data_IF_589933970741
#
_entry.id   IF_589933970741
#
_cell.length_a   1.000
_cell.length_b   1.000
_cell.length_c   1.000
_cell.angle_alpha   90.00
_cell.angle_beta   90.00
_cell.angle_gamma   90.00
#
_symmetry.space_group_name_H-M   'P 1'
#
loop_
_entity.id
_entity.type
_entity.pdbx_description
1 polymer ?
#
# COMPACT_ATOMS: atom_id res chain seq x y z
N UNK A 1 -15.40 -34.98 -28.93
CA UNK A 1 -14.79 -34.15 -27.59
C UNK A 1 -13.35 -33.97 -27.13
N UNK A 2 -12.62 -32.83 -27.49
CA UNK A 2 -11.24 -32.97 -26.67
C UNK A 2 -11.39 -31.99 -25.96
N UNK A 3 -10.85 -31.68 -24.59
CA UNK A 3 -10.98 -30.63 -23.72
C UNK A 3 -9.57 -29.63 -24.54
N UNK A 4 -9.89 -28.39 -24.25
CA UNK A 4 -9.33 -27.24 -24.83
C UNK A 4 -8.62 -26.46 -23.40
N UNK A 5 -7.43 -26.69 -23.14
CA UNK A 5 -6.47 -26.42 -22.18
C UNK A 5 -6.53 -24.74 -22.34
N UNK A 6 -6.96 -23.79 -21.36
CA UNK A 6 -7.50 -22.50 -21.29
C UNK A 6 -5.66 -21.70 -20.94
N UNK A 7 -4.74 -21.83 -22.01
CA UNK A 7 -3.99 -20.88 -21.78
C UNK A 7 -3.77 -19.37 -20.96
N UNK A 8 -3.24 -19.68 -19.57
CA UNK A 8 -2.87 -18.20 -19.21
C UNK A 8 -2.44 -17.32 -20.42
N UNK A 9 -3.23 -16.16 -20.39
CA UNK A 9 -2.26 -14.87 -20.97
C UNK A 9 -2.08 -14.41 -19.78
N UNK A 10 -0.26 -14.23 -19.71
CA UNK A 10 -0.08 -12.82 -19.43
C UNK A 10 -0.04 -11.50 -20.02
N UNK A 11 0.14 -10.71 -19.13
CA UNK A 11 0.22 -8.94 -19.76
C UNK A 11 1.58 -9.35 -20.66
N UNK A 12 1.20 -8.52 -21.51
CA UNK A 12 2.89 -8.14 -22.61
C UNK A 12 2.73 -6.98 -22.46
N UNK A 13 3.41 -6.17 -21.87
CA UNK A 13 3.88 -4.74 -21.92
C UNK A 13 3.86 -3.93 -23.39
N UNK A 14 2.74 -3.31 -24.00
CA UNK A 14 2.78 -2.60 -24.93
C UNK A 14 3.69 -1.96 -24.83
N UNK A 15 4.46 -2.05 -26.55
CA UNK A 15 5.99 -1.34 -26.42
C UNK A 15 5.68 -0.28 -27.53
N UNK A 16 5.82 1.00 -26.36
CA UNK A 16 5.53 1.95 -27.23
C UNK A 16 6.85 2.74 -27.37
N UNK A 17 7.40 2.45 -28.80
CA UNK A 17 8.46 3.06 -29.05
C UNK A 17 8.54 4.61 -28.50
N UNK A 18 9.32 5.31 -28.03
CA UNK A 18 9.11 6.67 -27.86
C UNK A 18 10.85 6.78 -28.54
N UNK A 19 11.15 7.88 -30.06
CA UNK A 19 12.36 8.34 -29.98
C UNK A 19 12.62 9.26 -29.32
N UNK A 20 13.49 9.69 -28.53
CA UNK A 20 14.51 10.11 -28.02
C UNK A 20 15.02 9.67 -26.71
N UNK A 21 16.21 8.84 -25.99
CA UNK A 21 16.54 8.73 -25.30
C UNK A 21 17.09 10.41 -24.06
N UNK A 22 16.67 10.24 -23.52
CA UNK A 22 17.17 11.17 -22.44
C UNK A 22 17.45 10.42 -20.80
N UNK A 23 19.30 10.73 -20.59
CA UNK A 23 19.13 9.57 -19.44
C UNK A 23 19.23 9.87 -18.15
N UNK A 24 19.02 10.73 -18.15
CA UNK A 24 17.79 11.00 -16.56
C UNK A 24 16.70 11.08 -15.98
N UNK A 25 16.32 10.47 -17.08
CA UNK A 25 14.31 10.26 -16.34
C UNK A 25 14.32 8.69 -17.66
N UNK A 26 14.21 7.66 -17.19
CA UNK A 26 14.30 6.31 -17.54
C UNK A 26 13.43 5.58 -16.26
N UNK A 27 12.05 4.81 -16.69
CA UNK A 27 11.67 4.09 -15.55
C UNK A 27 12.56 3.15 -15.33
N UNK A 28 12.21 2.65 -13.88
CA UNK A 28 13.05 1.68 -13.94
C UNK A 28 12.59 0.51 -13.99
N UNK A 29 12.96 -0.46 -14.49
CA UNK A 29 13.10 -1.70 -14.93
C UNK A 29 12.95 -2.70 -14.14
N UNK A 30 11.85 -2.98 -13.32
CA UNK A 30 11.55 -4.10 -12.68
C UNK A 30 12.11 -5.36 -13.30
N UNK A 31 12.45 -6.94 -12.38
CA UNK A 31 12.87 -7.88 -12.99
C UNK A 31 11.71 -9.18 -12.58
N UNK A 32 11.25 -9.34 -13.48
CA UNK A 32 10.04 -10.35 -13.59
C UNK A 32 10.31 -11.47 -12.59
N UNK A 33 10.09 -11.67 -11.72
CA UNK A 33 10.78 -13.25 -10.78
C UNK A 33 9.03 -13.28 -10.65
N UNK A 34 9.09 -14.89 -10.70
CA UNK A 34 7.42 -15.41 -10.61
C UNK A 34 7.80 -16.46 -9.31
N UNK A 35 7.21 -16.27 -8.48
CA UNK A 35 7.01 -16.96 -7.23
C UNK A 35 5.30 -17.99 -6.96
N UNK A 36 5.43 -18.93 -6.74
CA UNK A 36 4.11 -19.48 -6.99
C UNK A 36 3.86 -19.91 -5.29
N UNK A 37 3.04 -19.10 -3.96
CA UNK A 37 2.78 -19.09 -3.18
C UNK A 37 1.67 -20.20 -2.73
N UNK A 38 2.22 -21.27 -1.74
CA UNK A 38 1.28 -22.32 -0.96
C UNK A 38 0.94 -21.58 0.50
N UNK A 39 -0.10 -21.10 0.92
CA UNK A 39 -0.22 -21.01 2.28
C UNK A 39 -0.97 -22.19 2.94
N UNK A 40 -0.45 -22.69 4.80
CA UNK A 40 -1.19 -23.73 4.91
C UNK A 40 -1.66 -22.69 6.34
N UNK A 41 -3.00 -22.82 6.70
CA UNK A 41 -4.14 -22.53 8.04
C UNK A 41 -3.44 -23.43 8.89
N UNK A 42 -3.12 -22.62 10.13
CA UNK A 42 -3.08 -23.59 11.20
C UNK A 42 -4.37 -22.42 12.53
N UNK A 43 -5.12 -23.37 13.08
CA UNK A 43 -5.95 -23.07 13.95
C UNK A 43 -5.66 -23.19 15.19
N UNK A 44 -6.52 -22.62 16.42
CA UNK A 44 -6.12 -22.08 17.78
C UNK A 44 -6.02 -23.11 18.85
N UNK A 45 -5.49 -23.33 19.45
CA UNK A 45 -5.60 -24.18 20.79
C UNK A 45 -6.01 -23.24 22.25
N UNK A 46 -6.41 -24.17 22.93
CA UNK A 46 -7.44 -23.55 24.38
C UNK A 46 -6.46 -23.29 25.37
N UNK A 47 -7.02 -22.48 26.29
CA UNK A 47 -6.76 -22.24 27.66
C UNK A 47 -7.14 -22.95 28.68
N UNK A 48 -5.99 -23.51 29.79
CA UNK A 48 -6.30 -24.30 31.10
C UNK A 48 -6.02 -23.27 32.03
N UNK A 49 -6.82 -23.53 32.98
CA UNK A 49 -6.53 -23.18 34.68
C UNK A 49 -5.30 -24.17 35.45
N UNK A 50 -5.03 -22.82 36.54
CA UNK A 50 -5.38 -23.98 37.98
C UNK A 50 -4.78 -22.71 38.69
N UNK A 51 -5.66 -22.85 39.94
CA UNK A 51 -5.37 -22.36 41.49
C UNK A 51 -3.93 -21.69 42.27
N UNK A 52 -4.85 -20.95 44.00
CA UNK A 52 -4.29 -20.07 44.61
C UNK A 52 -3.46 -20.64 45.65
N UNK A 53 -2.32 -19.89 46.03
CA UNK A 53 -2.34 -19.83 47.58
C UNK A 53 -2.06 -18.41 48.27
N UNK A 54 -2.40 -17.82 49.31
CA UNK A 54 -2.65 -16.72 49.85
C UNK A 54 -1.12 -16.55 51.13
N UNK A 55 -0.71 -15.78 51.15
CA UNK A 55 -0.46 -15.39 52.59
C UNK A 55 -0.38 -13.84 52.64
N UNK A 56 -0.31 -13.19 54.12
CA UNK A 56 -0.90 -12.20 54.49
C UNK A 56 0.47 -10.91 54.56
N UNK A 57 0.01 -9.67 54.31
CA UNK A 57 0.51 -8.45 55.13
C UNK A 57 2.33 -7.74 55.35
N UNK A 58 1.79 -6.48 54.43
CA UNK A 58 2.46 -5.21 55.70
C UNK A 58 2.79 -3.99 54.27
N UNK A 59 1.59 -3.05 55.18
CA UNK A 59 2.01 -2.18 54.34
C UNK A 59 3.29 -1.14 53.82
N UNK A 60 3.47 -0.44 52.39
CA UNK A 60 3.90 0.41 52.51
C UNK A 60 3.84 0.76 50.79
N UNK A 61 4.04 2.06 50.64
CA UNK A 61 3.98 2.72 49.36
C UNK A 61 3.30 2.41 48.05
N UNK A 62 2.75 3.70 47.85
CA UNK A 62 2.37 3.92 46.68
C UNK A 62 3.97 4.41 45.51
N UNK A 63 4.33 3.30 44.79
CA UNK A 63 4.75 3.83 43.37
C UNK A 63 4.03 3.57 42.62
N UNK A 64 3.56 4.48 42.04
CA UNK A 64 2.62 4.23 40.37
C UNK A 64 3.52 3.54 39.41
N UNK A 65 2.19 2.66 38.54
CA UNK A 65 2.41 2.15 37.41
C UNK A 65 3.47 2.52 36.84
N UNK A 66 4.76 2.99 36.48
CA UNK A 66 6.13 2.75 35.70
C UNK A 66 5.90 1.76 34.63
N UNK A 67 5.27 1.53 33.49
CA UNK A 67 5.34 0.74 32.72
C UNK A 67 6.99 0.90 31.53
N UNK A 68 7.43 0.96 32.57
CA UNK A 68 8.95 1.19 31.60
C UNK A 68 9.70 0.19 30.83
N UNK A 69 9.41 0.18 29.68
CA UNK A 69 9.92 -0.66 28.45
C UNK A 69 11.64 -1.00 28.77
N UNK A 70 12.27 -1.78 29.10
CA UNK A 70 13.69 -2.00 29.50
C UNK A 70 14.07 -1.80 28.44
N UNK A 71 14.37 -0.64 28.03
CA UNK A 71 15.28 -1.00 26.74
C UNK A 71 17.00 -1.19 26.80
N UNK A 72 17.43 -2.25 26.51
CA UNK A 72 18.48 -2.45 26.44
C UNK A 72 19.70 -1.90 26.65
N UNK A 73 20.73 -2.06 26.89
CA UNK A 73 22.02 -1.37 27.00
C UNK A 73 22.29 -1.36 25.95
N UNK A 74 21.96 -0.97 24.43
CA UNK A 74 22.29 -1.62 23.12
C UNK A 74 22.59 -0.01 22.60
N UNK A 75 23.75 -0.32 21.55
CA UNK A 75 23.68 0.87 20.89
C UNK A 75 22.49 1.54 19.94
N UNK A 76 22.74 2.44 19.71
CA UNK A 76 21.31 3.14 19.66
C UNK A 76 20.93 3.12 18.40
N UNK A 77 21.57 1.64 16.97
CA UNK A 77 21.09 1.27 15.87
C UNK A 77 20.18 0.26 16.31
N UNK A 78 20.71 -0.60 17.56
CA UNK A 78 19.88 -1.87 17.85
C UNK A 78 18.97 -1.52 18.55
N UNK A 79 18.32 -0.28 19.53
CA UNK A 79 17.74 -0.10 19.93
C UNK A 79 16.61 0.40 18.84
N UNK A 80 16.71 1.37 18.01
CA UNK A 80 15.99 1.60 16.85
C UNK A 80 15.17 0.34 16.11
N UNK A 81 16.16 -0.77 15.82
CA UNK A 81 15.95 -1.54 15.15
C UNK A 81 14.75 -2.43 15.87
N UNK A 82 15.18 -2.26 17.44
CA UNK A 82 13.99 -2.90 18.27
C UNK A 82 12.85 -2.07 18.23
N UNK A 83 12.79 -0.86 18.46
CA UNK A 83 11.90 -0.14 18.48
C UNK A 83 10.47 0.23 17.20
N UNK A 84 11.67 -0.81 15.93
CA UNK A 84 10.60 -0.67 14.51
C UNK A 84 9.57 -1.96 14.64
N UNK A 85 10.74 -3.12 15.59
CA UNK A 85 9.63 -3.92 15.40
C UNK A 85 8.96 -3.85 16.41
N UNK A 86 8.99 -3.38 17.64
CA UNK A 86 7.70 -4.01 18.25
C UNK A 86 6.65 -2.45 18.69
N UNK A 87 7.06 -1.26 17.59
CA UNK A 87 6.38 -0.32 17.80
C UNK A 87 6.34 0.33 16.11
N UNK A 88 5.67 -0.77 15.30
CA UNK A 88 5.84 -0.97 14.06
C UNK A 88 4.86 0.29 13.32
N UNK A 89 3.94 0.55 14.20
CA UNK A 89 2.63 1.25 13.71
C UNK A 89 3.57 2.46 13.53
N UNK A 90 3.94 2.66 14.80
CA UNK A 90 4.76 4.28 14.69
C UNK A 90 5.68 4.53 13.75
N UNK A 91 6.50 3.79 13.67
CA UNK A 91 8.22 3.47 13.36
C UNK A 91 8.29 3.22 11.54
N UNK A 92 6.80 2.61 11.19
CA UNK A 92 7.19 2.22 9.66
C UNK A 92 5.65 2.19 9.31
N UNK A 93 4.95 2.89 9.97
CA UNK A 93 3.40 3.13 9.31
C UNK A 93 2.81 1.24 9.23
N UNK A 94 3.19 0.50 9.76
CA UNK A 94 2.91 -0.85 9.29
C UNK A 94 2.10 -1.65 10.45
N UNK A 95 0.64 -2.21 10.71
CA UNK A 95 0.37 -2.51 11.75
C UNK A 95 1.11 -3.66 12.16
N UNK A 96 1.20 -3.48 13.49
CA UNK A 96 2.13 -5.19 14.46
C UNK A 96 1.89 -6.19 14.16
N UNK A 97 0.71 -6.82 13.83
CA UNK A 97 0.46 -8.03 13.49
C UNK A 97 0.52 -8.49 11.96
N UNK A 98 1.09 -7.41 11.41
CA UNK A 98 1.26 -7.48 9.54
C UNK A 98 2.80 -7.32 9.70
N UNK A 99 3.48 -7.04 10.56
CA UNK A 99 5.65 -6.71 10.23
C UNK A 99 6.19 -7.67 9.68
N UNK A 100 5.53 -9.11 9.56
CA UNK A 100 5.67 -10.16 8.78
C UNK A 100 6.31 -10.00 7.89
N UNK A 101 5.32 -8.79 6.48
CA UNK A 101 5.73 -8.44 5.68
C UNK A 101 7.19 -8.05 5.64
N UNK A 102 7.90 -7.32 6.68
CA UNK A 102 9.05 -6.80 6.49
C UNK A 102 10.15 -8.13 6.44
N UNK A 103 9.82 -9.19 7.06
CA UNK A 103 10.26 -10.69 6.54
C UNK A 103 10.58 -11.14 5.41
N UNK A 104 9.19 -11.21 4.78
CA UNK A 104 8.42 -11.55 3.73
C UNK A 104 9.10 -10.77 2.29
N UNK A 105 9.76 -9.21 2.69
CA UNK A 105 10.45 -8.60 2.02
C UNK A 105 12.09 -8.96 1.51
N UNK A 106 12.64 -9.09 2.74
CA UNK A 106 13.85 -9.66 2.93
C UNK A 106 14.68 -11.03 2.36
N UNK A 107 13.25 -12.23 2.29
CA UNK A 107 13.44 -13.53 2.34
C UNK A 107 13.31 -13.45 0.45
N UNK A 108 12.68 -12.71 0.10
CA UNK A 108 12.49 -12.68 -1.28
C UNK A 108 13.19 -11.95 -2.22
N UNK A 109 13.46 -10.81 -1.60
CA UNK A 109 14.65 -9.75 -2.31
C UNK A 109 15.88 -9.87 -1.95
N UNK A 110 16.11 -10.78 -0.91
CA UNK A 110 17.54 -10.61 -0.24
C UNK A 110 18.13 -9.67 -0.28
N UNK A 111 17.39 -8.46 0.17
CA UNK A 111 17.64 -7.14 1.00
C UNK A 111 18.06 -7.59 2.62
N UNK A 112 19.01 -7.02 2.35
CA UNK A 112 19.39 -6.56 4.10
C UNK A 112 17.81 -5.81 5.08
N UNK A 113 17.86 -6.71 6.34
CA UNK A 113 16.93 -6.11 6.84
C UNK A 113 17.13 -4.43 7.49
N UNK A 114 18.01 -4.23 7.83
CA UNK A 114 18.64 -2.52 8.10
C UNK A 114 17.85 -2.10 6.57
N UNK A 115 18.21 -2.51 5.77
CA UNK A 115 17.73 -1.51 4.48
C UNK A 115 16.05 -1.21 4.42
N UNK A 116 15.33 -2.67 4.77
CA UNK A 116 13.78 -2.56 4.59
C UNK A 116 13.52 -1.83 5.78
N UNK A 117 13.93 -1.98 7.37
CA UNK A 117 13.54 -0.88 7.85
C UNK A 117 14.02 1.25 7.70
N UNK A 118 15.02 0.82 7.40
CA UNK A 118 15.06 2.44 7.19
C UNK A 118 14.41 3.04 6.26
N UNK A 119 14.10 2.55 5.04
CA UNK A 119 13.68 2.49 3.92
C UNK A 119 11.74 2.89 4.32
N UNK A 120 11.06 1.42 4.88
CA UNK A 120 9.41 2.10 5.67
C UNK A 120 9.88 2.60 6.86
N UNK A 121 10.57 3.28 7.39
CA UNK A 121 10.87 4.04 8.34
C UNK A 121 10.93 5.77 7.87
N UNK A 122 11.59 5.98 7.00
CA UNK A 122 11.54 6.82 5.82
C UNK A 122 9.97 7.64 4.86
N UNK A 123 9.91 6.02 4.83
CA UNK A 123 8.33 6.65 4.05
C UNK A 123 6.60 6.77 5.18
N UNK A 124 6.68 5.84 6.30
CA UNK A 124 6.37 6.14 7.62
C UNK A 124 6.32 7.66 8.18
N UNK A 125 7.52 8.23 8.55
CA UNK A 125 7.44 9.19 9.19
C UNK A 125 7.89 10.53 8.29
N UNK A 126 8.21 10.36 7.14
CA UNK A 126 9.03 11.38 6.84
C UNK A 126 10.14 12.09 7.13
N UNK A 127 10.58 11.48 8.16
CA UNK A 127 11.90 11.92 8.47
C UNK A 127 12.86 12.43 7.96
N UNK A 128 13.59 13.94 8.36
CA UNK A 128 14.74 13.84 7.47
C UNK A 128 15.91 13.02 7.66
N UNK A 129 16.45 13.13 6.65
CA UNK A 129 17.71 12.08 6.20
C UNK A 129 18.84 11.83 7.47
N UNK A 130 18.83 13.32 7.99
CA UNK A 130 19.86 13.47 9.51
C UNK A 130 19.38 12.78 10.24
N UNK A 131 18.01 13.12 10.57
CA UNK A 131 17.71 12.17 11.84
C UNK A 131 18.03 10.65 11.58
N UNK A 132 17.40 10.33 10.69
CA UNK A 132 17.61 8.43 10.32
C UNK A 132 19.24 8.49 10.42
N UNK A 133 19.86 9.31 9.94
CA UNK A 133 21.20 8.79 10.31
C UNK A 133 21.72 8.95 11.23
N UNK A 134 21.32 9.64 12.76
CA UNK A 134 21.39 9.19 13.69
C UNK A 134 20.90 8.15 14.80
N UNK A 135 19.54 7.66 14.11
CA UNK A 135 18.86 6.33 14.35
C UNK A 135 19.50 5.37 14.15
N UNK A 136 19.99 5.39 13.21
CA UNK A 136 20.64 3.87 12.78
C UNK A 136 22.42 4.04 12.88
N UNK A 137 22.85 4.82 13.40
CA UNK A 137 24.54 5.20 13.42
C UNK A 137 25.35 5.14 12.96
N UNK A 138 24.77 5.88 11.02
CA UNK A 138 25.19 5.86 9.64
C UNK A 138 25.49 7.24 9.45
N UNK A 139 25.71 7.22 8.48
CA UNK A 139 26.06 8.38 7.56
C UNK A 139 24.83 9.20 6.67
N UNK A 140 24.14 10.42 6.42
CA UNK A 140 23.49 10.90 6.18
C UNK A 140 23.81 10.38 4.37
N UNK A 141 24.66 10.03 3.85
CA UNK A 141 24.46 9.77 2.30
C UNK A 141 24.79 8.29 2.86
N UNK A 142 24.69 7.42 3.47
CA UNK A 142 24.65 6.30 3.38
C UNK A 142 23.21 5.56 3.70
N UNK A 143 22.49 6.68 4.35
CA UNK A 143 21.18 6.30 4.53
C UNK A 143 20.36 6.98 3.38
N UNK A 144 20.95 8.25 2.63
CA UNK A 144 20.40 8.23 1.49
C UNK A 144 20.70 7.19 0.13
N UNK A 145 21.50 6.76 0.52
CA UNK A 145 22.14 5.79 -0.97
C UNK A 145 21.27 4.16 -0.77
N UNK A 146 20.90 4.25 0.63
CA UNK A 146 20.03 2.92 1.11
C UNK A 146 18.53 3.05 0.66
N UNK A 147 18.15 4.44 0.95
CA UNK A 147 16.58 4.47 0.75
C UNK A 147 16.66 4.32 -0.88
N UNK A 148 17.76 5.27 -1.47
CA UNK A 148 17.42 5.36 -3.09
C UNK A 148 17.36 3.81 -4.04
N UNK A 149 18.10 3.14 -3.33
CA UNK A 149 18.65 1.71 -3.52
C UNK A 149 17.33 0.92 -3.53
N UNK A 150 16.87 0.84 -2.09
CA UNK A 150 15.77 -0.06 -1.68
C UNK A 150 14.66 0.08 -2.53
N UNK A 151 13.92 1.05 -2.29
CA UNK A 151 12.61 1.75 -3.26
C UNK A 151 12.34 0.67 -4.07
N UNK A 152 13.11 1.13 -5.14
CA UNK A 152 12.24 -0.22 -6.10
C UNK A 152 12.38 -1.64 -5.80
N UNK A 153 12.99 -1.88 -4.92
CA UNK A 153 13.49 -3.47 -5.02
C UNK A 153 12.16 -3.76 -3.68
N UNK A 154 12.05 -3.16 -2.99
CA UNK A 154 10.42 -3.11 -1.96
C UNK A 154 9.49 -2.73 -2.46
N UNK A 155 9.19 -1.84 -3.34
CA UNK A 155 8.02 -1.65 -4.26
C UNK A 155 7.57 -3.19 -5.63
N UNK A 156 8.75 -3.39 -5.88
CA UNK A 156 8.79 -4.90 -6.41
C UNK A 156 8.24 -6.12 -5.97
N UNK A 157 8.28 -6.10 -4.40
CA UNK A 157 8.15 -7.30 -3.52
C UNK A 157 6.79 -7.03 -3.52
N UNK A 158 6.40 -5.85 -2.86
CA UNK A 158 5.10 -5.47 -2.65
C UNK A 158 4.21 -5.30 -3.65
N UNK A 159 4.45 -5.28 -5.27
CA UNK A 159 3.97 -5.52 -6.20
C UNK A 159 3.08 -6.46 -6.26
N UNK A 160 3.77 -8.01 -5.85
CA UNK A 160 3.27 -9.00 -5.22
C UNK A 160 2.01 -9.63 -4.76
N UNK A 161 1.76 -8.45 -3.49
CA UNK A 161 0.52 -8.58 -3.16
C UNK A 161 -0.74 -7.66 -3.68
N UNK A 162 -0.60 -7.21 -4.79
CA UNK A 162 -1.74 -6.46 -5.27
C UNK A 162 -2.68 -7.42 -6.62
N UNK A 163 -3.36 -7.99 -6.19
CA UNK A 163 -3.84 -9.20 -7.09
C UNK A 163 -5.70 -8.77 -6.95
N UNK A 164 -6.25 -9.11 -7.92
CA UNK A 164 -7.60 -9.49 -7.38
C UNK A 164 -7.60 -10.60 -7.07
N UNK A 165 -8.53 -10.43 -5.85
CA UNK A 165 -9.12 -12.09 -4.77
C UNK A 165 -10.42 -12.37 -5.72
N UNK A 166 -10.78 -13.56 -5.42
CA UNK A 166 -11.84 -13.91 -5.81
C UNK A 166 -13.26 -13.45 -5.16
N UNK A 167 -14.16 -13.11 -6.18
CA UNK A 167 -15.60 -12.70 -5.43
C UNK A 167 -16.18 -13.17 -4.48
N UNK A 168 -15.85 -14.35 -4.41
CA UNK A 168 -16.05 -15.47 -2.97
C UNK A 168 -15.35 -14.99 -1.55
N UNK A 169 -13.72 -14.60 -1.96
CA UNK A 169 -13.07 -13.92 -0.81
C UNK A 169 -13.42 -12.38 -0.59
N UNK A 170 -13.91 -11.52 -1.41
CA UNK A 170 -14.35 -10.59 -1.40
C UNK A 170 -15.90 -10.35 -0.44
N UNK A 171 -16.68 -11.36 -1.04
CA UNK A 171 -18.14 -11.42 0.39
C UNK A 171 -17.32 -11.97 1.20
N UNK A 172 -16.75 -12.69 1.89
CA UNK A 172 -16.52 -13.51 3.17
C UNK A 172 -15.56 -12.25 3.97
N UNK A 173 -14.93 -11.47 3.39
CA UNK A 173 -14.40 -10.58 3.80
C UNK A 173 -15.37 -9.03 4.05
N UNK A 174 -16.02 -8.62 3.68
CA UNK A 174 -16.96 -7.82 3.56
C UNK A 174 -17.80 -7.10 4.63
N UNK A 175 -16.86 -5.43 4.69
CA UNK A 175 -17.75 -5.20 6.22
C UNK A 175 -19.04 -4.76 6.28
N UNK A 176 -19.45 -4.74 7.74
CA UNK A 176 -20.94 -4.57 8.19
C UNK A 176 -21.32 -3.58 7.28
N UNK A 177 -21.00 -2.56 7.40
CA UNK A 177 -21.64 -1.25 6.28
C UNK A 177 -21.99 -1.53 4.84
N UNK A 178 -21.27 -2.66 4.36
CA UNK A 178 -21.61 -2.54 3.21
C UNK A 178 -22.39 -4.03 2.63
N UNK A 179 -22.37 -5.04 3.63
CA UNK A 179 -23.21 -5.97 3.33
C UNK A 179 -24.90 -5.55 3.10
N UNK A 180 -25.55 -4.34 3.58
CA UNK A 180 -27.33 -4.39 3.24
C UNK A 180 -26.99 -3.71 1.50
N UNK A 181 -26.42 -2.39 1.51
CA UNK A 181 -26.43 -1.62 0.02
C UNK A 181 -25.51 -1.98 -0.58
N UNK A 182 -24.23 -2.59 -0.30
CA UNK A 182 -22.85 -2.70 -0.98
C UNK A 182 -22.68 -3.43 -1.53
N UNK A 183 -23.38 -4.94 -1.28
CA UNK A 183 -22.73 -6.71 -1.08
C UNK A 183 -22.20 -7.13 -2.47
N UNK A 184 -22.56 -6.25 -3.73
CA UNK A 184 -21.94 -6.33 -4.79
C UNK A 184 -20.84 -5.79 -5.54
N UNK A 185 -20.09 -4.65 -4.36
CA UNK A 185 -19.21 -3.68 -4.88
C UNK A 185 -18.10 -5.15 -4.43
N UNK A 186 -16.69 -4.82 -5.24
CA UNK A 186 -15.82 -5.44 -5.19
C UNK A 186 -14.45 -4.34 -5.56
N UNK A 187 -14.58 -3.44 -6.20
CA UNK A 187 -14.04 -2.42 -6.07
C UNK A 187 -13.98 -1.14 -5.96
N UNK A 188 -13.58 -0.15 -5.09
CA UNK A 188 -13.51 0.68 -4.84
C UNK A 188 -12.43 1.55 -5.51
N UNK A 189 -12.48 2.94 -6.16
CA UNK A 189 -11.79 3.34 -6.94
C UNK A 189 -11.50 4.72 -6.40
N UNK A 190 -10.24 5.05 -6.36
CA UNK A 190 -10.19 7.09 -6.47
C UNK A 190 -9.17 6.98 -6.76
N UNK A 191 -8.71 8.70 -7.46
CA UNK A 191 -7.53 8.71 -7.81
C UNK A 191 -6.78 9.74 -6.63
N UNK A 192 -5.67 8.81 -6.45
CA UNK A 192 -4.78 9.54 -5.43
C UNK A 192 -3.64 10.47 -5.84
N UNK A 193 -3.42 11.42 -5.84
CA UNK A 193 -2.83 12.95 -5.86
C UNK A 193 -1.98 13.31 -5.04
N UNK A 194 -0.67 13.07 -5.53
CA UNK A 194 0.41 13.43 -4.67
C UNK A 194 1.09 14.45 -5.50
N UNK A 195 1.69 15.28 -4.43
CA UNK A 195 2.55 17.16 -4.54
C UNK A 195 3.82 16.08 -4.89
N UNK A 196 4.27 16.77 -6.45
CA UNK A 196 5.74 17.11 -6.59
C UNK A 196 6.20 18.32 -6.44
N UNK A 197 7.56 18.19 -6.71
CA UNK A 197 8.63 19.56 -6.93
C UNK A 197 8.38 19.94 -8.49
N UNK A 198 8.40 21.60 -8.16
CA UNK A 198 8.14 22.00 -9.46
C UNK A 198 8.78 21.52 -11.00
N UNK A 199 8.43 21.14 -11.85
CA UNK A 199 9.01 20.71 -13.09
C UNK A 199 9.99 21.54 -13.47
N UNK A 200 11.31 21.68 -14.05
CA UNK A 200 11.79 22.87 -14.91
C UNK A 200 11.55 23.38 -16.27
N UNK A 201 11.19 21.85 -16.58
CA UNK A 201 10.46 21.83 -18.14
C UNK A 201 8.56 22.74 -18.21
N UNK A 202 8.21 24.08 -19.03
CA UNK A 202 7.29 24.84 -18.40
C UNK A 202 5.95 23.06 -19.04
N UNK A 203 6.66 22.44 -19.87
CA UNK A 203 5.32 21.30 -20.70
C UNK A 203 5.38 20.39 -19.84
N UNK A 204 6.16 20.00 -18.82
CA UNK A 204 5.75 18.63 -18.00
C UNK A 204 5.59 19.84 -16.79
N UNK A 205 5.72 21.19 -16.40
CA UNK A 205 4.83 21.94 -15.44
C UNK A 205 3.61 22.12 -15.84
N UNK A 206 3.39 22.61 -17.31
CA UNK A 206 1.84 22.33 -17.63
C UNK A 206 1.32 21.24 -17.30
N UNK A 207 1.65 20.02 -17.21
CA UNK A 207 1.41 18.78 -17.46
C UNK A 207 0.96 18.53 -16.12
N UNK A 208 1.42 18.64 -15.18
CA UNK A 208 2.07 18.26 -14.11
C UNK A 208 0.84 19.25 -12.89
N UNK A 209 0.60 20.35 -13.41
CA UNK A 209 -0.81 21.39 -12.53
C UNK A 209 -1.23 20.64 -11.84
N UNK A 210 -2.40 21.15 -11.21
CA UNK A 210 -3.24 20.49 -10.32
C UNK A 210 -3.81 21.89 -9.84
N UNK A 211 -5.00 22.14 -10.60
CA UNK A 211 -6.02 23.42 -10.76
C UNK A 211 -6.23 23.25 -9.03
N UNK A 212 -6.71 21.77 -8.37
CA UNK A 212 -7.47 21.76 -7.28
C UNK A 212 -6.51 21.75 -6.09
N UNK A 213 -4.71 21.37 -6.07
CA UNK A 213 -3.97 21.79 -5.51
C UNK A 213 -3.24 23.04 -5.36
N UNK A 214 -3.70 23.49 -6.65
CA UNK A 214 -2.30 24.82 -6.74
C UNK A 214 -1.00 24.18 -6.64
N UNK A 215 -0.37 23.21 -6.96
CA UNK A 215 0.90 22.77 -6.99
C UNK A 215 0.77 21.42 -8.31
N UNK A 216 2.32 21.48 -8.74
CA UNK A 216 2.54 20.27 -9.58
C UNK A 216 1.93 18.91 -8.61
N UNK A 217 1.32 18.27 -9.51
CA UNK A 217 1.32 16.71 -8.70
C UNK A 217 1.47 15.88 -9.97
N UNK A 218 1.39 14.52 -9.44
CA UNK A 218 1.19 12.98 -9.71
C UNK A 218 0.15 12.54 -9.44
N UNK A 219 -1.31 11.93 -10.37
CA UNK A 219 -1.92 11.25 -10.13
C UNK A 219 -1.77 9.79 -10.22
N UNK A 220 -2.29 8.74 -9.32
CA UNK A 220 -2.70 7.37 -9.61
C UNK A 220 -4.15 6.84 -9.33
N UNK A 221 -4.54 6.30 -10.47
CA UNK A 221 -5.91 5.63 -10.03
C UNK A 221 -5.25 4.20 -9.39
N UNK A 222 -6.06 4.19 -8.11
CA UNK A 222 -6.19 3.20 -6.88
C UNK A 222 -7.33 2.25 -7.43
N UNK A 223 -7.21 0.89 -7.09
CA UNK A 223 -8.96 0.29 -6.68
C UNK A 223 -8.02 -0.47 -5.43
N UNK A 224 -9.17 -0.74 -4.83
CA UNK A 224 -9.06 -1.53 -3.34
C UNK A 224 -10.75 -2.02 -3.32
N UNK A 225 -10.91 -3.62 -2.43
CA UNK A 225 -11.69 -4.15 -2.14
C UNK A 225 -12.68 -3.29 -1.17
N UNK A 226 -13.29 -3.43 -0.76
CA UNK A 226 -14.33 -2.82 0.65
C UNK A 226 -13.36 -3.24 1.92
N UNK A 227 -12.41 -4.52 1.86
CA UNK A 227 -12.04 -5.03 2.91
C UNK A 227 -10.38 -3.58 3.06
N UNK A 228 -10.35 -2.39 2.00
CA UNK A 228 -9.38 -1.85 1.84
C UNK A 228 -7.91 -2.72 1.30
N UNK A 229 -8.37 -4.14 0.35
CA UNK A 229 -7.23 -4.67 0.19
C UNK A 229 -6.87 -3.91 -1.11
N UNK A 230 -6.06 -3.55 -1.71
CA UNK A 230 -5.14 -3.09 -3.34
C UNK A 230 -5.22 -3.81 -3.89
N UNK A 231 -6.01 -3.66 -4.92
CA UNK A 231 -6.48 -4.65 -5.91
C UNK A 231 -5.44 -4.11 -7.33
N UNK A 232 -5.50 -2.77 -7.66
CA UNK A 232 -4.95 -1.85 -8.61
C UNK A 232 -4.09 -0.75 -8.37
N UNK A 233 -3.31 -0.78 -9.66
CA UNK A 233 -2.57 1.08 -9.10
C UNK A 233 -2.18 0.68 -10.52
N UNK A 234 -2.74 2.48 -11.23
CA UNK A 234 -1.79 2.98 -12.55
C UNK A 234 -0.81 3.00 -12.73
N UNK A 235 -0.50 3.79 -13.76
CA UNK A 235 1.00 4.36 -14.06
C UNK A 235 0.50 5.58 -13.62
N UNK A 236 1.66 6.46 -13.23
CA UNK A 236 1.50 7.72 -13.23
C UNK A 236 0.60 8.49 -14.02
N UNK A 237 0.27 9.93 -13.68
CA UNK A 237 -0.41 10.32 -14.45
C UNK A 237 -0.25 12.53 -13.88
N UNK A 238 -0.02 12.92 -15.12
CA UNK A 238 0.24 14.49 -14.26
C UNK A 238 -1.43 15.26 -13.64
N UNK A 239 -0.79 15.86 -12.55
CA UNK A 239 -2.03 16.67 -12.19
C UNK A 239 -3.15 17.04 -13.06
N UNK A 240 -2.79 17.57 -14.03
CA UNK A 240 -3.74 18.20 -15.24
C UNK A 240 -4.61 16.87 -15.76
N UNK A 241 -4.51 15.60 -15.74
CA UNK A 241 -5.42 14.04 -16.41
C UNK A 241 -6.92 14.36 -15.29
N UNK A 242 -7.41 14.41 -15.85
CA UNK A 242 -9.03 14.40 -16.24
C UNK A 242 -9.22 12.40 -15.57
N UNK A 243 -9.90 12.24 -14.03
CA UNK A 243 -10.03 11.11 -13.78
C UNK A 243 -10.86 9.54 -15.05
N UNK A 244 -11.53 10.32 -15.92
CA UNK A 244 -11.86 9.77 -16.97
C UNK A 244 -10.82 9.25 -17.67
N UNK A 245 -10.06 10.55 -18.14
CA UNK A 245 -8.66 10.09 -18.86
C UNK A 245 -7.94 9.30 -18.20
N UNK A 246 -7.36 9.00 -16.79
CA UNK A 246 -6.66 7.73 -16.49
C UNK A 246 -7.25 6.37 -16.41
N UNK A 247 -8.95 6.31 -16.04
CA UNK A 247 -9.64 5.12 -15.91
C UNK A 247 -9.15 4.68 -17.95
N UNK A 248 -9.50 5.33 -18.80
CA UNK A 248 -9.66 4.95 -19.90
C UNK A 248 -7.80 4.45 -20.46
N UNK A 249 -7.31 5.20 -19.65
CA UNK A 249 -5.93 4.61 -20.51
C UNK A 249 -4.82 3.98 -19.06
N UNK A 250 -5.21 3.65 -18.23
CA UNK A 250 -4.64 3.08 -17.13
C UNK A 250 -4.91 1.34 -17.26
N UNK A 251 -5.38 0.79 -18.16
CA UNK A 251 -5.91 -0.64 -18.22
C UNK A 251 -6.12 -1.05 -16.95
N UNK A 252 -7.23 -0.73 -16.24
CA UNK A 252 -8.22 -1.20 -15.44
C UNK A 252 -9.16 -1.63 -15.57
N UNK A 253 -9.86 -1.28 -16.66
CA UNK A 253 -11.38 -1.77 -17.15
C UNK A 253 -10.80 -3.38 -18.15
N UNK A 254 -9.53 -3.45 -17.95
CA UNK A 254 -9.17 -4.88 -19.00
C UNK A 254 -8.33 -5.72 -17.60
N UNK A 255 -8.30 -5.32 -16.07
CA UNK A 255 -7.79 -6.16 -15.18
C UNK A 255 -9.16 -6.01 -14.22
N UNK A 256 -10.55 -5.26 -14.27
CA UNK A 256 -11.55 -5.78 -13.52
C UNK A 256 -11.80 -7.04 -14.26
N UNK A 257 -12.18 -7.55 -12.57
CA UNK A 257 -13.78 -8.75 -13.15
C UNK A 257 -14.51 -8.51 -13.47
N UNK A 258 -15.20 -9.49 -14.49
CA UNK A 258 -16.63 -9.25 -15.08
C UNK A 258 -17.60 -9.12 -14.14
N UNK A 259 -18.74 -8.86 -14.42
CA UNK A 259 -20.38 -8.81 -13.97
C UNK A 259 -20.05 -8.05 -12.42
N UNK A 260 -19.07 -7.48 -12.12
CA UNK A 260 -18.98 -6.34 -10.95
C UNK A 260 -19.33 -5.33 -10.44
N UNK A 261 -19.37 -4.91 -9.37
CA UNK A 261 -19.72 -3.53 -9.21
C UNK A 261 -18.49 -2.87 -8.88
N UNK A 262 -18.40 -1.60 -9.50
CA UNK A 262 -17.27 -0.47 -9.02
C UNK A 262 -18.22 0.67 -8.18
N UNK A 263 -17.73 0.64 -7.13
CA UNK A 263 -17.62 2.00 -6.44
C UNK A 263 -16.76 2.96 -7.22
N UNK A 264 -17.55 4.19 -7.24
CA UNK A 264 -16.55 5.54 -7.43
C UNK A 264 -16.97 6.64 -7.54
N UNK A 265 -16.46 7.63 -6.77
CA UNK A 265 -16.72 9.20 -6.68
C UNK A 265 -17.31 9.98 -7.27
N UNK A 266 -18.08 10.64 -7.50
CA UNK A 266 -18.83 11.76 -8.59
C UNK A 266 -17.79 12.20 -9.57
N UNK A 267 -16.37 12.46 -8.95
CA UNK A 267 -15.97 13.23 -10.11
C UNK A 267 -15.32 12.21 -11.39
N UNK A 268 -15.28 10.72 -11.45
CA UNK A 268 -15.36 9.75 -12.68
C UNK A 268 -16.60 10.28 -13.24
N UNK A 269 -16.36 11.00 -14.25
CA UNK A 269 -17.55 11.00 -14.91
C UNK A 269 -17.72 10.20 -16.48
N UNK A 270 -18.56 9.86 -16.93
CA UNK A 270 -18.68 9.02 -18.28
C UNK A 270 -18.12 7.52 -17.76
N UNK A 271 -17.82 6.91 -16.65
CA UNK A 271 -17.42 6.24 -16.12
C UNK A 271 -18.56 4.95 -15.92
N UNK A 272 -19.89 5.39 -15.91
CA UNK A 272 -21.51 4.18 -16.43
C UNK A 272 -20.87 3.69 -17.88
N UNK A 273 -20.71 4.80 -18.73
CA UNK A 273 -20.60 3.68 -20.24
C UNK A 273 -19.16 2.81 -20.52
N UNK A 274 -18.09 3.29 -19.73
CA UNK A 274 -17.24 2.91 -19.84
C UNK A 274 -17.68 1.45 -19.42
N UNK A 275 -18.05 1.12 -18.16
CA UNK A 275 -18.29 -0.26 -17.31
C UNK A 275 -19.59 -1.07 -17.71
N UNK A 276 -20.17 0.07 -18.31
CA UNK A 276 -21.70 -0.89 -19.17
C UNK A 276 -21.81 -2.30 -20.05
N UNK A 277 -20.78 -2.40 -20.40
CA UNK A 277 -20.47 -3.60 -21.00
C UNK A 277 -20.06 -4.87 -20.45
N UNK A 278 -19.58 -4.85 -19.18
CA UNK A 278 -19.29 -6.25 -18.30
C UNK A 278 -19.44 -6.37 -16.78
N UNK A 279 -19.70 -4.69 -16.24
CA UNK A 279 -19.91 -4.29 -14.79
C UNK A 279 -20.75 -2.86 -14.59
N UNK A 280 -20.88 -2.80 -12.89
CA UNK A 280 -22.08 -2.18 -12.40
C UNK A 280 -21.42 -0.64 -11.59
N UNK A 281 -21.61 0.26 -12.17
CA UNK A 281 -21.31 1.34 -11.53
C UNK A 281 -22.16 1.55 -10.71
N UNK A 282 -21.53 1.69 -9.17
CA UNK A 282 -22.06 2.15 -7.63
C UNK A 282 -21.71 3.76 -7.24
N UNK A 283 -22.68 4.31 -7.08
CA UNK A 283 -22.28 5.98 -6.28
C UNK A 283 -22.74 5.64 -4.68
N UNK A 284 -22.08 5.97 -4.18
CA UNK A 284 -22.35 6.17 -2.23
C UNK A 284 -23.21 7.68 -2.27
N UNK A 285 -24.54 7.87 -1.61
CA UNK A 285 -25.32 8.71 -1.36
C UNK A 285 -24.27 10.23 -0.96
N UNK A 286 -24.55 10.76 -1.43
CA UNK A 286 -23.97 12.52 -1.37
C UNK A 286 -24.49 12.24 0.13
N UNK A 287 -23.57 12.91 1.34
CA UNK A 287 -23.71 13.40 2.70
C UNK A 287 -24.09 14.92 1.99
N UNK A 288 -25.25 15.25 2.15
CA UNK A 288 -25.74 17.05 2.94
C UNK A 288 -25.09 17.41 3.93
N UNK A 289 -24.49 18.90 3.92
CA UNK A 289 -23.79 19.17 5.22
C UNK A 289 -24.81 19.22 6.15
N UNK A 290 -24.86 18.51 6.89
CA UNK A 290 -25.13 18.43 8.53
C UNK A 290 -25.77 16.78 9.09
N UNK A 291 -25.74 16.34 8.19
CA UNK A 291 -26.12 14.54 8.32
C UNK A 291 -25.05 13.72 9.08
N UNK A 292 -24.87 13.79 10.26
CA UNK A 292 -23.81 12.80 10.81
C UNK A 292 -24.46 11.45 10.82
N UNK A 293 -23.80 10.47 10.22
CA UNK A 293 -24.13 9.11 10.48
C UNK A 293 -23.65 8.49 11.87
#
# INVERSE_FOLDING_TARGET
MPANEKKHFRSVGVNTRIRQTDKASSPVKLPKAKHKITVKVISPVKSESVSSSANTNSYDSISSIEEHLKVPSMGRRNSTEYLCEKKSRFYLGLPEHVYQVVKFIVEVEKIHHVDVLITLKKIGTDDVYARLADDFEMSVTYIHNIFTRSIPIIAGALQELIFWPSSIEIKKRLPIPFRVHYKNVVSIIDCLEIEIEKPSNPIYQAMTWSDYKKCNTLKFLISSTPDDMITFISGAFGGRASDTEIISQSNFLNELPNACAVMADRGFKQIDFMLAKKNFLVRPPSVEEGQIL
#
